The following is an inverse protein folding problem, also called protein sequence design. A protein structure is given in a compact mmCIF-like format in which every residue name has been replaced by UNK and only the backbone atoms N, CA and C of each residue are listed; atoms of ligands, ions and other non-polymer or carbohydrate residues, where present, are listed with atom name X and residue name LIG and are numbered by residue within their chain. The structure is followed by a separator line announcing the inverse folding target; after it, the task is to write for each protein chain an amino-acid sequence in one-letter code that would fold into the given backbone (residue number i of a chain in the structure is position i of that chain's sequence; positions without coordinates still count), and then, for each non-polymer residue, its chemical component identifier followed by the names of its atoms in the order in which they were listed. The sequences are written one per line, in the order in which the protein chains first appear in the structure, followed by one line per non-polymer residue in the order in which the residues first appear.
data_IF_115073165923
#
_entry.id   IF_115073165923
#
_cell.length_a   1.000
_cell.length_b   1.000
_cell.length_c   1.000
_cell.angle_alpha   90.00
_cell.angle_beta   90.00
_cell.angle_gamma   90.00
#
_symmetry.space_group_name_H-M   'P 1'
#
loop_
_entity.id
_entity.type
_entity.pdbx_description
1 polymer ?
#
# COMPACT_ATOMS: atom_id res chain seq x y z
N UNK A 1 -11.06 36.62 -14.33
CA UNK A 1 -11.27 35.37 -14.23
C UNK A 1 -10.50 34.31 -13.46
N UNK A 2 -10.72 33.67 -12.38
CA UNK A 2 -10.09 32.51 -11.57
C UNK A 2 -9.70 31.33 -12.04
N UNK A 3 -8.96 30.83 -12.49
CA UNK A 3 -8.65 29.33 -13.20
C UNK A 3 -8.75 29.11 -11.57
N UNK A 4 -10.13 27.86 -11.19
CA UNK A 4 -10.27 27.03 -10.36
C UNK A 4 -9.32 26.05 -10.20
N UNK A 5 -8.43 25.49 -9.78
CA UNK A 5 -6.97 24.68 -9.85
C UNK A 5 -7.68 23.52 -8.64
N UNK A 6 -8.06 22.45 -9.60
CA UNK A 6 -8.48 21.22 -8.65
C UNK A 6 -7.37 21.03 -7.54
N UNK A 7 -8.02 21.12 -6.31
CA UNK A 7 -7.06 20.95 -4.97
C UNK A 7 -7.06 19.59 -4.98
N UNK A 8 -6.18 18.24 -4.72
CA UNK A 8 -6.07 17.21 -4.29
C UNK A 8 -6.04 17.08 -3.16
N UNK A 9 -5.22 18.10 -2.38
CA UNK A 9 -5.18 17.87 -1.10
C UNK A 9 -5.45 19.03 -0.07
N UNK A 10 -6.31 19.23 0.58
CA UNK A 10 -6.52 20.39 1.55
C UNK A 10 -5.17 20.05 2.99
N UNK A 11 -4.73 21.20 2.76
CA UNK A 11 -3.65 21.42 3.61
C UNK A 11 -3.05 22.79 4.00
N UNK A 12 -2.71 23.38 5.40
CA UNK A 12 -1.75 24.58 5.36
C UNK A 12 -0.34 23.93 5.11
N UNK A 13 0.10 24.73 3.61
CA UNK A 13 1.27 24.16 3.52
C UNK A 13 2.55 25.18 4.63
N UNK A 14 2.10 26.24 5.80
CA UNK A 14 3.24 26.53 6.72
C UNK A 14 3.03 25.69 7.91
N UNK A 15 2.14 24.73 8.36
CA UNK A 15 2.12 23.98 9.31
C UNK A 15 2.66 22.77 9.40
N UNK A 16 3.97 22.63 9.84
CA UNK A 16 4.93 21.25 10.08
C UNK A 16 4.72 20.81 11.58
N UNK A 17 5.44 19.76 10.98
CA UNK A 17 5.58 18.71 12.47
C UNK A 17 6.72 18.53 12.74
N UNK A 18 7.19 17.59 13.80
CA UNK A 18 8.73 17.51 13.56
C UNK A 18 9.65 16.82 12.01
N UNK A 19 9.02 16.67 11.52
CA UNK A 19 9.74 16.48 10.02
C UNK A 19 10.30 17.13 9.45
N UNK A 20 9.61 18.61 9.80
CA UNK A 20 10.10 19.72 8.74
C UNK A 20 9.24 20.08 7.65
N UNK A 21 8.06 18.89 7.54
CA UNK A 21 7.31 18.78 6.04
C UNK A 21 5.64 19.71 6.67
N UNK A 22 4.91 19.82 5.81
CA UNK A 22 3.95 20.28 5.90
C UNK A 22 2.93 19.18 6.02
N UNK A 23 1.91 18.84 6.61
CA UNK A 23 1.33 17.65 7.00
C UNK A 23 -0.46 18.10 7.06
N UNK A 24 -1.33 16.73 6.62
CA UNK A 24 -2.64 16.92 6.96
C UNK A 24 -3.11 15.44 7.21
N UNK A 25 -3.98 15.69 7.32
CA UNK A 25 -5.10 14.15 7.21
C UNK A 25 -5.67 13.89 5.66
N UNK A 26 -5.20 12.43 5.68
CA UNK A 26 -5.94 11.83 3.99
C UNK A 26 -7.45 12.28 3.83
N UNK A 27 -7.87 11.97 5.53
CA UNK A 27 -9.34 12.39 4.88
C UNK A 27 -9.72 14.02 4.45
N UNK A 28 -8.64 14.75 4.53
CA UNK A 28 -9.06 16.41 3.51
C UNK A 28 -8.64 16.01 1.60
N UNK A 29 -8.39 15.11 1.55
CA UNK A 29 -8.34 14.79 -0.05
C UNK A 29 -9.89 14.82 -0.35
N UNK A 30 -10.29 15.42 -1.16
CA UNK A 30 -11.78 14.82 -2.01
C UNK A 30 -11.57 13.67 -2.46
N UNK A 31 -10.40 13.15 -2.90
CA UNK A 31 -10.06 11.91 -3.39
C UNK A 31 -9.10 11.11 -2.76
N UNK A 32 -9.30 10.16 -1.67
CA UNK A 32 -7.79 10.00 -0.82
C UNK A 32 -7.42 8.75 -2.18
N UNK A 33 -7.48 8.54 -2.84
CA UNK A 33 -7.01 6.94 -3.59
C UNK A 33 -5.92 7.79 -4.39
N UNK A 34 -6.05 9.39 -5.12
CA UNK A 34 -5.07 9.40 -5.39
C UNK A 34 -3.96 10.23 -4.60
N UNK A 35 -3.85 9.83 -3.25
CA UNK A 35 -2.97 10.27 -2.45
C UNK A 35 -2.34 9.07 -2.23
N UNK A 36 -0.64 9.01 -3.01
CA UNK A 36 0.12 8.08 -2.68
C UNK A 36 1.67 8.64 -2.52
N UNK A 37 2.23 7.95 -1.73
CA UNK A 37 3.48 8.49 -1.97
C UNK A 37 3.87 8.34 -2.99
N UNK A 38 5.18 9.12 -3.41
CA UNK A 38 5.96 9.67 -4.66
C UNK A 38 4.78 10.33 -5.72
N UNK A 39 3.77 10.09 -5.61
CA UNK A 39 2.90 11.24 -6.34
C UNK A 39 3.39 12.48 -6.65
N UNK A 40 3.13 13.25 -7.53
CA UNK A 40 2.57 14.85 -7.75
C UNK A 40 1.54 15.28 -7.31
N UNK A 41 1.27 16.08 -6.93
CA UNK A 41 -0.47 16.18 -6.42
C UNK A 41 -0.84 17.81 -6.41
N UNK A 42 -1.59 18.56 -6.25
CA UNK A 42 -2.08 20.25 -5.96
C UNK A 42 -2.33 20.11 -4.27
N UNK A 43 -1.63 20.52 -3.69
CA UNK A 43 -2.01 20.87 -2.33
C UNK A 43 -1.76 22.63 -1.66
N UNK A 44 -2.93 22.72 -0.82
CA UNK A 44 -2.90 24.01 -0.14
C UNK A 44 -4.36 24.15 0.17
N UNK A 45 -5.09 25.65 -0.01
CA UNK A 45 -6.29 26.06 0.74
C UNK A 45 -6.26 27.30 0.31
N UNK A 46 -7.12 28.04 -0.57
CA UNK A 46 -7.35 29.33 -0.49
C UNK A 46 -6.39 29.88 -1.99
N UNK A 47 -5.89 31.09 -1.88
CA UNK A 47 -4.83 31.42 -2.76
C UNK A 47 -3.32 30.56 -2.59
N UNK A 48 -2.86 29.79 -1.31
CA UNK A 48 -2.07 29.12 -0.74
C UNK A 48 -1.97 27.95 -1.14
N UNK A 49 -1.83 27.74 -3.23
CA UNK A 49 -1.76 26.43 -3.44
C UNK A 49 -0.62 26.00 -4.06
N UNK A 50 0.41 24.79 -4.45
CA UNK A 50 1.17 24.48 -4.77
C UNK A 50 1.46 23.22 -4.88
N UNK A 51 1.97 23.14 -6.33
CA UNK A 51 2.55 21.41 -6.48
C UNK A 51 3.45 20.53 -5.65
N UNK A 52 3.00 19.80 -4.86
CA UNK A 52 3.97 19.13 -3.55
C UNK A 52 3.81 17.58 -4.10
N UNK A 53 5.18 16.68 -3.74
CA UNK A 53 5.27 15.37 -3.62
C UNK A 53 4.55 14.83 -2.56
N UNK A 54 3.86 13.98 -2.77
CA UNK A 54 3.44 13.13 -1.02
C UNK A 54 4.26 12.07 -0.99
N UNK A 55 5.24 12.39 0.44
CA UNK A 55 6.37 11.47 0.76
C UNK A 55 5.99 10.46 1.63
N UNK A 56 5.58 10.46 2.29
CA UNK A 56 4.27 9.17 3.05
C UNK A 56 3.22 9.31 3.78
N UNK A 57 2.12 8.33 4.04
CA UNK A 57 1.02 8.14 4.78
C UNK A 57 1.75 7.13 6.08
N UNK A 58 1.14 7.96 7.06
CA UNK A 58 1.60 7.07 8.35
C UNK A 58 0.25 6.09 8.25
N UNK A 59 0.21 5.04 9.24
CA UNK A 59 -0.71 4.04 9.45
C UNK A 59 -2.19 4.80 9.90
N UNK A 60 -1.86 5.96 10.47
CA UNK A 60 -2.63 6.94 11.56
C UNK A 60 -3.97 7.57 10.09
N UNK A 61 -3.07 7.73 9.13
CA UNK A 61 -3.57 8.55 8.17
C UNK A 61 -3.31 9.74 7.71
N UNK A 62 -1.97 10.24 8.62
CA UNK A 62 -1.31 11.45 8.46
C UNK A 62 -0.39 11.44 6.69
N UNK A 63 -0.45 12.15 6.17
CA UNK A 63 0.04 12.92 4.92
C UNK A 63 1.13 13.89 4.56
N UNK A 64 2.26 13.28 5.06
CA UNK A 64 3.29 14.61 4.63
C UNK A 64 3.82 14.76 3.35
N UNK A 65 3.64 15.82 2.90
CA UNK A 65 3.64 16.31 1.32
C UNK A 65 5.34 17.51 1.54
N UNK A 66 5.69 17.40 -0.02
CA UNK A 66 6.90 18.60 0.00
C UNK A 66 6.71 19.17 -1.06
N UNK A 67 6.48 20.65 -0.31
CA UNK A 67 5.91 21.68 -1.57
C UNK A 67 7.15 21.84 -2.84
N UNK A 68 6.80 21.84 -3.97
CA UNK A 68 7.78 22.62 -5.20
C UNK A 68 7.62 23.72 -5.10
N UNK A 69 9.02 24.34 -5.37
CA UNK A 69 9.30 25.56 -5.84
C UNK A 69 8.45 25.98 -6.62
N UNK A 70 8.08 27.13 -6.78
CA UNK A 70 7.09 27.72 -7.94
C UNK A 70 5.54 27.53 -8.24
N UNK A 71 5.12 27.89 -9.48
CA UNK A 71 3.66 28.12 -9.35
C UNK A 71 2.89 26.47 -9.56
N UNK A 72 1.67 26.35 -9.76
CA UNK A 72 1.35 25.64 -10.47
C UNK A 72 1.62 25.18 -11.71
N UNK A 73 1.35 26.25 -12.52
CA UNK A 73 1.06 26.50 -13.90
C UNK A 73 2.85 26.52 -14.00
N UNK A 74 4.00 26.69 -13.33
CA UNK A 74 5.50 25.96 -13.63
C UNK A 74 5.37 24.78 -13.71
N UNK A 75 4.94 23.83 -12.46
CA UNK A 75 4.70 22.72 -12.70
C UNK A 75 3.62 21.65 -12.73
N UNK A 76 2.58 21.89 -13.82
CA UNK A 76 2.08 21.52 -14.00
C UNK A 76 2.25 20.22 -14.93
N UNK A 77 3.05 20.01 -15.22
CA UNK A 77 3.75 19.02 -16.62
C UNK A 77 4.23 17.49 -15.48
N UNK A 78 4.51 17.69 -14.35
CA UNK A 78 4.38 16.78 -13.17
C UNK A 78 3.18 16.00 -12.99
N UNK A 79 2.03 16.59 -12.87
CA UNK A 79 0.58 16.09 -12.86
C UNK A 79 0.38 15.86 -13.11
N UNK A 80 0.74 15.34 -14.75
CA UNK A 80 0.35 14.21 -15.53
C UNK A 80 1.13 12.83 -15.60
N UNK A 81 2.17 13.12 -14.54
CA UNK A 81 3.21 11.85 -14.82
C UNK A 81 2.53 10.93 -14.01
N UNK A 82 2.00 9.66 -14.22
CA UNK A 82 1.62 8.56 -13.25
C UNK A 82 2.47 7.88 -12.25
N UNK A 83 3.33 8.32 -10.87
CA UNK A 83 4.15 7.76 -11.17
C UNK A 83 3.99 5.62 -10.41
N UNK A 84 2.91 5.61 -11.05
CA UNK A 84 2.84 3.90 -11.09
C UNK A 84 3.28 3.11 -12.14
N UNK A 85 3.54 4.03 -13.30
CA UNK A 85 3.80 3.57 -14.12
C UNK A 85 5.66 3.31 -14.44
N UNK A 86 6.01 4.13 -13.49
CA UNK A 86 7.65 4.12 -13.10
C UNK A 86 8.01 2.88 -12.25
N UNK A 87 7.13 2.18 -11.82
CA UNK A 87 7.30 0.85 -10.68
C UNK A 87 6.71 -0.57 -11.05
N UNK A 88 7.16 -0.78 -12.75
CA UNK A 88 7.02 -1.67 -12.90
C UNK A 88 7.93 -1.99 -14.45
N UNK A 89 9.16 -2.52 -14.66
CA UNK A 89 9.86 -3.38 -15.30
C UNK A 89 10.01 -4.69 -14.42
N UNK A 90 9.28 -5.88 -15.44
CA UNK A 90 10.15 -6.93 -15.75
C UNK A 90 10.26 -7.86 -14.51
N UNK A 91 9.28 -8.52 -14.00
CA UNK A 91 8.81 -9.88 -12.94
C UNK A 91 8.14 -10.70 -12.72
N UNK A 92 7.53 -10.64 -13.69
CA UNK A 92 6.77 -12.12 -14.44
C UNK A 92 7.42 -13.08 -15.20
N UNK A 93 7.69 -14.03 -14.65
CA UNK A 93 8.09 -15.09 -16.04
C UNK A 93 6.81 -15.60 -16.43
N UNK A 94 6.72 -15.88 -17.98
CA UNK A 94 5.66 -16.37 -18.68
C UNK A 94 5.21 -17.55 -17.92
N UNK A 95 3.34 -17.53 -17.94
CA UNK A 95 2.76 -19.01 -17.80
C UNK A 95 3.59 -19.91 -18.64
N UNK A 96 4.17 -21.07 -17.57
CA UNK A 96 4.09 -21.92 -18.28
C UNK A 96 2.80 -22.33 -19.21
N UNK A 97 2.93 -23.07 -20.32
CA UNK A 97 2.26 -23.60 -21.28
C UNK A 97 2.12 -24.47 -20.98
N UNK A 98 0.93 -25.01 -20.02
CA UNK A 98 0.29 -26.55 -19.93
C UNK A 98 -0.45 -27.11 -21.36
N UNK A 99 0.56 -27.46 -22.43
CA UNK A 99 -0.38 -28.02 -23.84
C UNK A 99 -0.05 -29.91 -23.49
N UNK A 100 -1.24 -30.27 -23.09
CA UNK A 100 -1.72 -31.76 -23.14
C UNK A 100 -1.62 -32.33 -24.25
N UNK A 101 -1.12 -33.43 -24.41
CA UNK A 101 -2.77 -34.43 -25.04
C UNK A 101 -1.74 -35.92 -25.72
N UNK A 102 -1.91 -36.98 -24.81
CA UNK A 102 -2.18 -38.59 -25.25
C UNK A 102 -0.94 -39.14 -25.18
N UNK A 103 -0.93 -40.15 -24.89
CA UNK A 103 -1.83 -41.54 -24.97
C UNK A 103 -1.93 -42.79 -23.74
N UNK A 104 -3.06 -43.28 -24.26
CA UNK A 104 -3.71 -44.41 -23.47
C UNK A 104 -2.18 -45.35 -23.42
N UNK A 105 -2.39 -46.38 -22.09
CA UNK A 105 -1.63 -47.59 -22.12
C UNK A 105 -2.58 -48.18 -20.94
N UNK A 106 -3.78 -49.04 -21.09
CA UNK A 106 -4.80 -49.70 -20.15
C UNK A 106 -3.70 -50.92 -18.98
N UNK A 107 -4.33 -51.48 -17.81
CA UNK A 107 -4.38 -52.20 -17.10
C UNK A 107 -4.50 -52.19 -15.57
N UNK A 108 -4.98 -52.97 -14.85
CA UNK A 108 -6.55 -52.68 -14.16
C UNK A 108 -6.08 -52.54 -12.56
N UNK A 109 -7.16 -52.85 -11.27
CA UNK A 109 -7.18 -52.64 -9.77
C UNK A 109 -6.87 -53.84 -9.00
N UNK A 110 -5.56 -54.03 -8.70
CA UNK A 110 -5.67 -55.23 -7.44
C UNK A 110 -6.13 -54.02 -6.17
N UNK A 111 -7.35 -54.36 -5.37
CA UNK A 111 -7.07 -54.66 -3.65
C UNK A 111 -6.45 -55.03 -3.75
N UNK A 112 -6.47 -54.99 -1.77
CA UNK A 112 -5.68 -55.61 -0.77
C UNK A 112 -4.76 -54.82 0.08
N UNK A 113 -4.90 -54.08 0.99
CA UNK A 113 -5.43 -54.75 2.36
C UNK A 113 -4.42 -53.93 3.87
N UNK A 114 -5.31 -53.83 4.65
CA UNK A 114 -5.15 -52.18 5.26
C UNK A 114 -3.91 -52.71 7.04
N UNK A 115 -4.42 -51.91 7.80
CA UNK A 115 -3.65 -51.45 9.29
C UNK A 115 -1.83 -51.54 9.49
N UNK A 116 -1.89 -50.12 9.82
CA UNK A 116 -0.80 -50.66 11.09
C UNK A 116 -1.16 -49.29 12.41
N UNK A 117 -1.32 -49.80 13.37
CA UNK A 117 -1.87 -49.32 13.87
C UNK A 117 -0.22 -48.76 15.56
N UNK A 118 -0.39 -47.82 15.69
CA UNK A 118 0.64 -46.98 17.04
C UNK A 118 0.19 -45.96 16.97
N UNK A 119 0.26 -45.08 18.25
CA UNK A 119 0.37 -44.99 19.46
C UNK A 119 -0.13 -43.37 20.04
N UNK A 120 -0.65 -43.95 21.64
CA UNK A 120 -1.08 -42.89 22.11
C UNK A 120 0.15 -42.30 22.82
N UNK A 121 -0.13 -40.91 23.19
CA UNK A 121 1.06 -40.48 23.82
C UNK A 121 0.09 -38.68 24.83
N UNK A 122 -0.54 -38.92 25.84
CA UNK A 122 -1.35 -38.05 26.56
C UNK A 122 0.32 -37.59 27.49
N UNK A 123 0.27 -35.95 27.41
CA UNK A 123 0.49 -35.89 29.09
C UNK A 123 0.15 -33.97 29.18
N UNK A 124 -0.63 -33.98 29.77
CA UNK A 124 -0.98 -32.94 30.78
C UNK A 124 0.11 -32.32 31.50
N UNK A 125 1.02 -31.13 31.55
CA UNK A 125 1.08 -30.33 32.48
C UNK A 125 1.05 -29.09 32.85
N UNK A 126 0.02 -28.86 34.01
CA UNK A 126 -0.22 -27.58 34.62
C UNK A 126 0.09 -27.83 35.95
N UNK A 127 0.67 -27.61 36.84
CA UNK A 127 0.23 -26.27 37.61
C UNK A 127 1.75 -25.17 38.41
N UNK A 128 0.88 -24.09 38.43
CA UNK A 128 0.81 -23.36 39.57
C UNK A 128 1.99 -22.49 40.09
N UNK A 129 2.22 -21.37 40.86
CA UNK A 129 1.18 -20.65 42.07
C UNK A 129 2.04 -19.18 42.10
N UNK A 130 1.39 -18.40 42.47
CA UNK A 130 1.32 -17.46 43.43
C UNK A 130 2.65 -15.92 42.74
N UNK A 131 2.61 -15.01 43.40
CA UNK A 131 1.48 -13.99 44.36
C UNK A 131 1.53 -12.58 44.32
N UNK A 132 0.67 -12.08 44.82
CA UNK A 132 0.93 -10.55 44.57
C UNK A 132 0.00 -10.06 45.79
N UNK A 133 1.22 -9.82 46.91
CA UNK A 133 0.83 -9.14 48.31
C UNK A 133 1.78 -8.10 48.18
N UNK A 134 1.54 -6.73 48.50
CA UNK A 134 1.80 -5.40 49.07
C UNK A 134 0.77 -4.31 48.02
#
# INVERSE_FOLDING_TARGET
MATTVDVDLRIDLQTMDETGLPWTFLDQAPDPSRIVPGRHIVAGSGAAVAVAVVVDITDEGIVHVYPLNGSVASNAHLLDTDPASRRLPDLLPDPVETGGTGRNETAPPEAETPENTGQKGTRRHRPARGSSDS
#
